data_IF_178836418661
#
_entry.id   IF_178836418661
#
_cell.length_a   1.000
_cell.length_b   1.000
_cell.length_c   1.000
_cell.angle_alpha   90.00
_cell.angle_beta   90.00
_cell.angle_gamma   90.00
#
_symmetry.space_group_name_H-M   'P 1'
#
loop_
_entity.id
_entity.type
_entity.pdbx_description
1 polymer ?
#
# COMPACT_ATOMS: atom_id res chain seq x y z
N UNK A 1 9.86 -5.60 -15.98
CA UNK A 1 10.45 -6.78 -14.70
C UNK A 1 12.09 -7.26 -15.66
N UNK A 2 12.74 -8.22 -14.37
CA UNK A 2 14.00 -8.43 -14.63
C UNK A 2 14.64 -9.57 -15.48
N UNK A 3 13.86 -9.99 -16.57
CA UNK A 3 13.67 -10.76 -17.18
C UNK A 3 13.14 -9.91 -18.68
N UNK A 4 13.13 -8.55 -18.68
CA UNK A 4 12.62 -7.86 -19.99
C UNK A 4 11.43 -7.35 -19.55
N UNK A 5 10.85 -6.51 -20.80
CA UNK A 5 9.69 -5.66 -20.96
C UNK A 5 8.72 -6.97 -21.15
N UNK A 6 7.53 -6.24 -20.02
CA UNK A 6 6.36 -7.85 -19.65
C UNK A 6 4.96 -7.00 -19.85
N UNK A 7 4.03 -7.44 -20.48
CA UNK A 7 2.74 -7.19 -20.13
C UNK A 7 2.28 -7.10 -18.76
N UNK A 8 1.47 -5.58 -18.22
CA UNK A 8 1.12 -6.44 -17.03
C UNK A 8 -0.08 -6.93 -16.75
N UNK A 9 -0.86 -7.53 -17.57
CA UNK A 9 -1.27 -8.99 -17.40
C UNK A 9 -0.87 -10.45 -17.10
N UNK A 10 0.66 -10.20 -17.83
CA UNK A 10 1.39 -11.41 -17.55
C UNK A 10 2.57 -11.16 -16.07
N UNK A 11 2.12 -10.53 -15.67
CA UNK A 11 3.28 -10.20 -14.31
C UNK A 11 2.90 -11.24 -13.24
N UNK A 12 3.21 -12.22 -12.74
CA UNK A 12 3.39 -13.26 -12.03
C UNK A 12 3.56 -13.38 -10.59
N UNK A 13 2.86 -13.41 -9.76
CA UNK A 13 3.27 -13.26 -8.02
C UNK A 13 5.04 -13.81 -7.92
N UNK A 14 5.73 -13.72 -7.79
CA UNK A 14 7.06 -13.77 -7.81
C UNK A 14 8.12 -13.40 -9.00
N UNK A 15 7.57 -12.81 -9.70
CA UNK A 15 8.22 -11.73 -10.54
C UNK A 15 9.19 -11.00 -9.78
N UNK A 16 9.85 -10.21 -10.06
CA UNK A 16 10.78 -9.22 -10.07
C UNK A 16 10.45 -7.97 -11.12
N UNK A 17 10.21 -7.02 -10.72
CA UNK A 17 10.39 -5.40 -11.21
C UNK A 17 11.08 -4.61 -10.79
N UNK A 18 11.21 -3.31 -11.41
CA UNK A 18 12.30 -2.41 -11.43
C UNK A 18 10.84 -1.29 -9.77
N UNK A 19 11.57 -1.37 -9.21
CA UNK A 19 10.99 0.03 -7.67
C UNK A 19 11.96 0.79 -7.37
N UNK A 20 10.99 1.69 -7.28
CA UNK A 20 11.82 3.52 -7.01
C UNK A 20 11.57 3.58 -5.12
N UNK A 21 12.52 3.58 -4.40
CA UNK A 21 11.98 4.00 -3.04
C UNK A 21 12.18 5.50 -2.87
N UNK A 22 10.87 6.14 -2.17
CA UNK A 22 10.27 6.96 -2.26
C UNK A 22 11.56 8.02 -1.90
N UNK A 23 11.72 7.17 -0.37
CA UNK A 23 12.41 8.21 1.00
C UNK A 23 14.10 8.53 0.62
N UNK A 24 14.94 7.19 -0.08
CA UNK A 24 16.28 7.34 -0.20
C UNK A 24 16.18 7.32 -1.45
N UNK A 25 15.24 7.14 -3.41
CA UNK A 25 15.64 7.55 -3.65
C UNK A 25 16.18 6.07 -5.18
N UNK A 26 16.74 5.33 -4.09
CA UNK A 26 17.08 3.59 -4.55
C UNK A 26 16.21 3.06 -5.53
N UNK A 27 17.20 2.64 -6.40
CA UNK A 27 16.10 1.57 -7.42
C UNK A 27 16.71 0.45 -7.12
N UNK A 28 15.58 -0.40 -7.07
CA UNK A 28 16.02 -2.45 -7.15
C UNK A 28 15.04 -3.06 -7.67
N UNK A 29 15.42 -3.91 -8.08
CA UNK A 29 14.16 -4.93 -8.72
C UNK A 29 13.64 -5.59 -7.26
N UNK A 30 12.40 -5.73 -7.17
CA UNK A 30 11.19 -6.02 -6.05
C UNK A 30 10.12 -6.80 -7.03
N UNK A 31 10.24 -8.35 -5.84
CA UNK A 31 9.64 -9.07 -6.28
C UNK A 31 7.94 -8.66 -6.05
N UNK A 32 6.94 -9.00 -7.22
CA UNK A 32 5.92 -8.46 -6.82
C UNK A 32 4.84 -9.93 -5.70
N UNK A 33 4.33 -9.28 -4.75
CA UNK A 33 3.50 -10.26 -3.59
C UNK A 33 2.52 -10.47 -3.88
N UNK A 34 1.59 -9.53 -4.93
CA UNK A 34 0.36 -9.68 -5.08
C UNK A 34 -0.24 -9.27 -6.13
N UNK A 35 -1.28 -9.83 -7.32
CA UNK A 35 -1.83 -9.14 -7.98
C UNK A 35 -3.68 -8.54 -8.10
N UNK A 36 -3.85 -7.73 -8.68
CA UNK A 36 -5.08 -7.03 -8.47
C UNK A 36 -5.98 -7.13 -10.32
N UNK A 37 -7.48 -7.49 -10.56
CA UNK A 37 -7.53 -7.31 -11.69
C UNK A 37 -9.24 -7.20 -11.18
N UNK A 38 -9.81 -5.99 -11.83
CA UNK A 38 -10.91 -5.21 -12.06
C UNK A 38 -11.50 -5.01 -13.33
N UNK A 39 -12.73 -4.70 -13.40
CA UNK A 39 -13.30 -3.84 -14.56
C UNK A 39 -13.61 -2.62 -14.06
N UNK A 40 -13.28 -1.63 -14.75
CA UNK A 40 -13.93 -0.11 -15.35
C UNK A 40 -14.62 0.29 -16.41
N UNK A 41 -15.44 1.28 -15.86
CA UNK A 41 -16.53 1.63 -17.09
C UNK A 41 -15.90 3.11 -18.01
N UNK A 42 -14.35 3.20 -17.53
CA UNK A 42 -13.56 4.59 -17.51
C UNK A 42 -12.01 4.40 -17.96
N UNK A 43 -11.35 4.80 -18.64
CA UNK A 43 -10.19 4.88 -19.19
C UNK A 43 -9.42 6.14 -19.13
N UNK A 44 -8.46 6.61 -18.59
CA UNK A 44 -7.59 7.86 -19.05
C UNK A 44 -6.54 7.29 -19.76
N UNK A 45 -5.79 8.23 -21.02
CA UNK A 45 -5.07 7.32 -21.62
C UNK A 45 -4.15 8.80 -21.85
N UNK A 46 -3.26 8.59 -21.20
CA UNK A 46 -2.16 10.03 -20.73
C UNK A 46 -1.36 9.33 -22.15
N UNK A 47 -0.85 10.82 -22.66
CA UNK A 47 0.08 10.42 -23.72
C UNK A 47 1.66 11.09 -23.54
N UNK A 48 2.62 10.58 -23.35
CA UNK A 48 4.18 11.38 -23.04
C UNK A 48 4.95 10.41 -24.27
N UNK A 49 5.35 11.39 -25.09
CA UNK A 49 7.06 11.17 -26.11
C UNK A 49 6.03 10.19 -26.74
N UNK A 50 6.19 8.68 -27.12
CA UNK A 50 6.36 8.13 -28.41
C UNK A 50 5.08 7.24 -27.86
N UNK A 51 4.84 7.49 -26.34
CA UNK A 51 4.47 6.51 -25.18
C UNK A 51 2.95 6.70 -25.02
N UNK A 52 1.58 5.38 -24.96
CA UNK A 52 0.39 5.71 -24.37
C UNK A 52 0.24 5.06 -23.35
N UNK A 53 0.08 5.64 -22.17
CA UNK A 53 -0.05 5.02 -21.00
C UNK A 53 -1.71 4.87 -20.42
N UNK A 54 -2.55 3.55 -20.89
CA UNK A 54 -4.00 3.67 -20.44
C UNK A 54 -4.12 3.21 -18.86
N UNK A 55 -4.54 3.92 -18.04
CA UNK A 55 -4.87 3.77 -16.80
C UNK A 55 -6.13 4.13 -16.16
N UNK A 56 -6.10 4.00 -14.71
CA UNK A 56 -7.78 4.65 -14.33
C UNK A 56 -6.96 6.17 -13.71
N UNK A 57 -8.55 6.75 -13.84
CA UNK A 57 -8.47 8.44 -13.00
C UNK A 57 -7.76 8.26 -12.07
N UNK A 58 -7.67 7.93 -11.12
CA UNK A 58 -6.55 7.46 -9.43
C UNK A 58 -5.39 7.38 -9.67
N UNK A 59 -4.90 7.03 -10.83
CA UNK A 59 -3.72 5.95 -10.55
C UNK A 59 -2.52 7.32 -10.36
N UNK A 60 -1.49 7.15 -9.40
CA UNK A 60 -0.64 8.02 -9.70
C UNK A 60 1.03 8.10 -10.37
N UNK A 61 0.75 9.41 -11.02
CA UNK A 61 2.18 9.67 -11.60
C UNK A 61 2.77 10.71 -10.75
N UNK A 62 4.19 10.35 -11.19
CA UNK A 62 5.09 11.43 -10.08
C UNK A 62 5.32 12.39 -10.96
N UNK A 63 4.88 13.43 -10.87
CA UNK A 63 5.39 15.07 -11.72
C UNK A 63 6.00 15.62 -10.89
N UNK A 64 7.23 16.09 -11.24
CA UNK A 64 8.39 16.78 -11.46
C UNK A 64 8.18 18.04 -10.65
N UNK A 65 8.64 18.61 -9.12
CA UNK A 65 8.08 19.48 -8.82
C UNK A 65 6.64 20.03 -8.31
N UNK A 66 5.62 19.22 -8.36
CA UNK A 66 4.37 18.45 -7.92
C UNK A 66 4.39 17.31 -6.68
N UNK A 67 5.38 16.24 -7.19
CA UNK A 67 5.21 14.78 -6.23
C UNK A 67 3.95 13.93 -7.04
N UNK A 68 3.09 13.39 -6.52
CA UNK A 68 2.29 12.02 -6.82
C UNK A 68 0.63 12.57 -7.15
N UNK A 69 0.61 12.52 -8.36
CA UNK A 69 -0.50 13.44 -9.03
C UNK A 69 -0.97 12.28 -9.65
N UNK A 70 -2.55 12.12 -9.23
CA UNK A 70 -3.75 11.47 -9.90
C UNK A 70 -3.60 11.30 -11.62
N UNK A 71 -4.54 10.35 -12.02
CA UNK A 71 -3.98 10.91 -13.52
C UNK A 71 -5.19 11.50 -14.44
N UNK A 72 -6.26 11.62 -13.44
CA UNK A 72 -7.78 12.75 -13.67
C UNK A 72 -7.12 14.21 -13.31
N UNK A 73 -5.75 14.11 -12.49
CA UNK A 73 -5.46 15.53 -11.84
C UNK A 73 -4.15 16.23 -12.92
N UNK A 74 -3.49 14.97 -14.02
CA UNK A 74 -2.46 15.44 -14.40
C UNK A 74 -3.20 16.55 -15.24
N UNK A 75 -2.62 17.42 -16.22
CA UNK A 75 -2.30 18.46 -17.13
C UNK A 75 -1.24 18.11 -18.26
N UNK A 76 -1.82 18.94 -19.09
CA UNK A 76 -0.64 19.29 -20.77
C UNK A 76 0.21 19.94 -20.27
N UNK A 77 1.67 19.72 -20.66
CA UNK A 77 2.78 20.19 -19.82
C UNK A 77 3.52 19.68 -18.65
N UNK A 78 2.62 18.62 -18.27
CA UNK A 78 2.84 18.54 -16.64
C UNK A 78 4.18 17.24 -17.23
N UNK A 79 5.21 17.21 -16.30
CA UNK A 79 6.72 16.77 -16.35
C UNK A 79 6.56 15.51 -15.70
N UNK A 80 6.95 14.30 -16.03
CA UNK A 80 6.66 13.18 -15.85
C UNK A 80 8.53 12.46 -15.96
N UNK A 81 8.88 11.89 -14.64
CA UNK A 81 9.82 11.11 -14.56
C UNK A 81 9.80 9.82 -15.17
N UNK A 82 10.85 9.73 -15.75
CA UNK A 82 11.42 8.51 -16.49
C UNK A 82 12.42 7.54 -15.49
N UNK A 83 12.35 6.49 -15.77
CA UNK A 83 13.36 5.33 -15.18
C UNK A 83 14.88 6.26 -15.26
N UNK A 84 15.39 7.01 -16.00
CA UNK A 84 16.41 7.69 -15.88
C UNK A 84 16.73 8.85 -15.31
N UNK A 85 15.61 9.46 -14.46
CA UNK A 85 15.04 10.42 -13.81
C UNK A 85 15.07 11.66 -14.86
N UNK A 86 14.70 11.43 -16.00
CA UNK A 86 14.77 13.01 -17.16
C UNK A 86 13.10 12.87 -17.17
N UNK A 87 12.83 14.38 -17.57
CA UNK A 87 11.71 15.02 -17.41
C UNK A 87 10.95 15.00 -18.34
N UNK A 88 9.76 14.23 -18.95
CA UNK A 88 8.60 14.45 -19.95
C UNK A 88 7.53 14.89 -20.13
N UNK A 89 7.13 15.19 -20.81
CA UNK A 89 5.81 16.71 -21.08
C UNK A 89 4.90 15.59 -21.08
N UNK A 90 3.64 15.59 -20.51
CA UNK A 90 2.42 15.34 -21.04
C UNK A 90 1.81 15.77 -22.21
N UNK A 91 2.13 15.35 -22.98
CA UNK A 91 1.70 15.86 -24.62
C UNK A 91 -0.34 15.99 -24.39
N UNK A 92 -0.54 14.76 -24.08
CA UNK A 92 -2.16 14.83 -23.83
C UNK A 92 -2.74 14.21 -23.31
N UNK A 93 -3.77 14.13 -22.66
CA UNK A 93 -4.66 13.77 -21.80
C UNK A 93 -6.10 13.08 -22.30
N UNK A 94 -6.65 11.82 -22.65
CA UNK A 94 -8.06 11.60 -23.28
C UNK A 94 -8.80 10.44 -22.23
N UNK A 95 -9.51 10.55 -22.21
CA UNK A 95 -10.81 9.42 -21.80
C UNK A 95 -11.12 8.71 -22.82
N UNK A 96 -11.89 7.82 -22.23
CA UNK A 96 -12.26 6.87 -23.15
C UNK A 96 -13.60 5.93 -21.95
N UNK A 97 -14.54 6.28 -22.05
CA UNK A 97 -15.97 5.36 -21.43
C UNK A 97 -15.89 4.40 -21.85
N UNK A 98 -15.34 3.54 -21.71
CA UNK A 98 -15.08 1.77 -22.73
C UNK A 98 -14.99 0.84 -20.96
N UNK A 99 -16.07 -0.36 -20.92
CA UNK A 99 -15.86 -1.21 -20.31
C UNK A 99 -14.39 -2.26 -20.66
N UNK A 100 -13.36 -1.46 -19.62
CA UNK A 100 -12.03 -2.51 -19.32
C UNK A 100 -12.07 -3.18 -18.37
N UNK A 101 -11.16 -4.17 -18.80
CA UNK A 101 -10.27 -4.74 -17.56
C UNK A 101 -8.57 -4.30 -17.61
N UNK A 102 -8.65 -3.89 -16.19
CA UNK A 102 -7.37 -3.46 -15.94
C UNK A 102 -6.63 -4.35 -14.80
N UNK A 103 -5.11 -3.64 -14.48
CA UNK A 103 -4.40 -4.55 -13.88
C UNK A 103 -3.90 -4.08 -12.29
N UNK A 104 -3.45 -4.44 -11.66
CA UNK A 104 -2.00 -3.88 -10.89
C UNK A 104 -1.40 -4.63 -10.14
N UNK A 105 -0.34 -4.26 -9.12
CA UNK A 105 0.28 -5.36 -8.39
C UNK A 105 0.78 -4.91 -7.25
N UNK A 106 0.92 -5.57 -6.52
CA UNK A 106 1.99 -4.91 -5.16
C UNK A 106 3.62 -5.22 -5.21
N UNK A 107 4.68 -4.32 -4.75
CA UNK A 107 5.83 -5.23 -4.51
C UNK A 107 6.07 -5.24 -3.18
N UNK A 108 7.08 -6.04 -2.83
CA UNK A 108 8.03 -5.97 -1.62
C UNK A 108 8.69 -4.72 -1.40
N UNK A 109 8.80 -4.18 -0.32
CA UNK A 109 9.16 -2.84 0.51
C UNK A 109 8.74 -1.88 0.00
N UNK A 110 8.82 -1.64 -1.22
CA UNK A 110 8.34 -0.25 -2.27
C UNK A 110 7.09 -0.61 -2.60
N UNK A 111 6.26 0.54 -2.86
CA UNK A 111 4.79 0.44 -3.23
C UNK A 111 4.65 1.34 -5.38
N UNK A 112 6.10 1.34 -5.55
CA UNK A 112 5.94 1.88 -6.42
C UNK A 112 6.66 1.33 -7.62
N UNK A 113 6.76 1.35 -8.85
CA UNK A 113 7.15 0.43 -10.16
C UNK A 113 7.06 1.36 -11.43
N UNK A 114 7.59 0.59 -12.39
CA UNK A 114 7.94 1.62 -13.82
C UNK A 114 6.93 1.12 -14.93
N UNK A 115 6.53 1.62 -15.48
CA UNK A 115 5.58 1.50 -16.32
C UNK A 115 5.63 2.30 -18.44
N UNK A 116 5.39 1.39 -19.07
CA UNK A 116 5.68 1.62 -20.68
C UNK A 116 7.35 1.26 -21.30
N UNK A 117 7.53 1.50 -22.52
CA UNK A 117 8.61 0.94 -22.24
C UNK A 117 9.63 2.24 -22.31
N UNK A 118 8.82 3.64 -22.25
CA UNK A 118 10.15 4.54 -21.91
C UNK A 118 10.41 4.60 -19.86
N UNK A 119 9.60 3.63 -19.10
CA UNK A 119 9.75 3.89 -18.01
C UNK A 119 9.17 4.76 -17.01
N UNK A 120 7.93 4.99 -17.23
CA UNK A 120 7.68 6.44 -16.34
C UNK A 120 7.29 5.61 -14.75
N UNK A 121 7.57 6.71 -14.00
CA UNK A 121 7.18 6.14 -12.56
C UNK A 121 6.13 6.20 -12.22
N UNK A 122 5.42 5.21 -11.67
CA UNK A 122 3.90 5.28 -10.83
C UNK A 122 4.30 4.65 -9.96
N UNK A 123 3.13 5.18 -9.40
CA UNK A 123 3.12 4.27 -7.48
C UNK A 123 2.27 3.28 -7.46
N UNK A 124 2.06 2.49 -7.03
CA UNK A 124 1.16 1.18 -6.49
C UNK A 124 -0.22 1.50 -6.41
N UNK A 125 -0.22 2.99 -5.53
CA UNK A 125 -1.48 3.67 -5.20
C UNK A 125 -2.53 4.03 -6.02
N UNK A 126 -2.93 2.64 -6.87
CA UNK A 126 -3.47 2.98 -7.75
C UNK A 126 -5.02 2.95 -6.94
N UNK A 127 -6.12 3.78 -6.59
CA UNK A 127 -7.30 3.86 -5.80
C UNK A 127 -7.80 2.33 -6.33
N UNK A 128 -7.67 1.59 -5.17
CA UNK A 128 -8.09 0.63 -4.55
C UNK A 128 -8.51 1.15 -2.99
N UNK A 129 -8.64 2.38 -3.22
CA UNK A 129 -9.31 3.49 -1.84
C UNK A 129 -10.78 3.44 -1.83
N UNK A 130 -11.63 2.64 -2.72
CA UNK A 130 -12.84 2.26 -2.30
C UNK A 130 -12.88 1.04 -2.35
N UNK A 131 -13.34 0.96 -0.71
CA UNK A 131 -13.37 -0.71 -0.52
C UNK A 131 -12.62 -1.47 0.42
N UNK A 132 -12.13 -1.42 1.19
CA UNK A 132 -11.42 -2.37 2.09
C UNK A 132 -11.58 -1.77 3.67
N UNK A 133 -12.88 -2.36 3.84
CA UNK A 133 -13.72 -2.11 4.72
C UNK A 133 -12.82 -1.93 6.57
N UNK A 134 -12.66 -1.75 7.51
CA UNK A 134 -12.72 -2.04 8.98
C UNK A 134 -12.67 -3.46 9.37
N UNK A 135 -13.91 -4.11 9.12
CA UNK A 135 -14.06 -5.47 9.11
C UNK A 135 -13.17 -6.34 8.46
N UNK A 136 -12.83 -6.00 7.02
CA UNK A 136 -11.99 -7.17 6.09
C UNK A 136 -10.57 -6.82 6.74
N UNK A 137 -9.81 -5.75 6.97
CA UNK A 137 -8.60 -5.23 7.47
C UNK A 137 -8.82 -6.03 8.61
N UNK A 138 -9.33 -6.13 9.81
CA UNK A 138 -9.33 -6.88 11.21
C UNK A 138 -8.91 -8.04 10.91
N UNK A 139 -10.17 -8.57 9.95
CA UNK A 139 -10.35 -10.36 9.79
C UNK A 139 -8.84 -10.83 8.82
N UNK A 140 -8.21 -9.84 8.13
CA UNK A 140 -6.57 -9.90 7.64
C UNK A 140 -5.60 -10.12 8.64
N UNK A 141 -5.43 -9.13 9.58
CA UNK A 141 -4.78 -8.84 10.64
C UNK A 141 -4.82 -10.12 11.49
N UNK A 142 -6.19 -10.89 11.78
CA UNK A 142 -6.29 -12.10 12.46
C UNK A 142 -5.75 -13.30 11.75
N UNK A 143 -6.11 -13.35 10.40
CA UNK A 143 -5.31 -14.47 9.93
C UNK A 143 -3.85 -14.55 9.65
N UNK A 144 -3.11 -13.40 9.49
CA UNK A 144 -1.73 -13.21 10.06
C UNK A 144 -1.54 -13.32 11.45
N UNK A 145 -2.09 -13.25 12.31
CA UNK A 145 -1.76 -13.77 13.74
C UNK A 145 -2.10 -14.98 13.76
N UNK A 146 -2.53 -15.63 12.98
CA UNK A 146 -2.87 -17.36 13.40
C UNK A 146 -4.16 -16.89 14.00
N UNK A 147 -4.96 -15.89 14.10
CA UNK A 147 -6.27 -16.21 15.59
C UNK A 147 -7.60 -16.67 13.85
N UNK A 148 -8.37 -17.31 14.32
CA UNK A 148 -9.63 -17.41 13.80
C UNK A 148 -10.72 -16.19 13.52
N UNK A 149 -11.18 -16.12 12.17
CA UNK A 149 -11.82 -15.20 12.16
C UNK A 149 -13.12 -15.24 12.41
N UNK A 150 -13.67 -16.16 13.02
CA UNK A 150 -14.70 -15.93 13.99
C UNK A 150 -14.54 -16.03 15.40
N UNK A 151 -13.32 -16.09 16.20
CA UNK A 151 -13.06 -15.44 17.29
C UNK A 151 -13.14 -14.50 17.49
N UNK A 152 -13.56 -14.29 18.55
CA UNK A 152 -14.02 -12.78 19.62
C UNK A 152 -13.06 -12.43 20.07
N UNK A 153 -12.78 -10.78 20.47
CA UNK A 153 -11.57 -10.47 21.79
C UNK A 153 -12.39 -10.86 22.89
N UNK A 154 -11.38 -11.21 23.97
CA UNK A 154 -11.76 -11.41 25.06
C UNK A 154 -11.68 -10.24 26.06
N UNK A 155 -11.24 -9.86 25.27
CA UNK A 155 -10.15 -7.77 26.27
C UNK A 155 -10.42 -7.14 24.62
N UNK A 156 -10.74 -6.01 25.24
CA UNK A 156 -10.39 -4.70 24.72
C UNK A 156 -10.14 -3.11 25.05
N UNK A 157 -9.91 -2.49 24.69
CA UNK A 157 -9.54 -1.21 25.38
C UNK A 157 -8.85 0.00 24.16
N UNK A 158 -8.90 1.24 24.98
CA UNK A 158 -7.99 1.77 24.03
C UNK A 158 -6.84 2.22 25.45
N UNK A 159 -5.51 2.10 25.25
CA UNK A 159 -4.33 2.39 25.40
C UNK A 159 -3.57 3.63 24.61
N UNK A 160 -2.69 4.05 25.93
CA UNK A 160 -1.91 5.37 25.81
C UNK A 160 -0.49 4.34 25.79
N UNK A 161 0.45 4.92 24.11
CA UNK A 161 1.15 4.21 23.77
C UNK A 161 2.47 5.00 23.77
N UNK A 162 3.52 4.49 24.41
CA UNK A 162 4.41 5.39 23.34
C UNK A 162 5.00 6.22 24.84
N UNK A 163 4.68 6.28 25.69
CA UNK A 163 4.51 7.38 26.30
C UNK A 163 3.77 8.64 26.49
N UNK A 164 2.24 8.54 25.94
CA UNK A 164 0.83 9.27 26.08
C UNK A 164 1.11 10.03 24.67
N UNK A 165 1.96 10.05 23.36
CA UNK A 165 1.90 10.96 22.18
C UNK A 165 0.60 10.12 21.29
N UNK A 166 0.28 9.14 21.65
CA UNK A 166 -0.29 8.22 20.53
C UNK A 166 -1.55 7.10 21.41
N UNK A 167 -2.47 7.16 20.76
CA UNK A 167 -3.94 6.32 21.15
C UNK A 167 -4.27 5.03 20.35
N UNK A 168 -4.29 3.81 20.65
CA UNK A 168 -4.49 2.50 19.58
C UNK A 168 -5.55 1.85 20.85
N UNK A 169 -6.27 1.63 20.09
CA UNK A 169 -7.29 0.10 20.03
C UNK A 169 -6.64 -1.15 20.61
N UNK A 170 -6.21 -1.64 21.48
CA UNK A 170 -5.60 -3.35 21.65
C UNK A 170 -6.92 -4.31 21.87
N UNK A 171 -6.76 -5.61 21.00
CA UNK A 171 -7.76 -6.31 21.18
C UNK A 171 -7.09 -7.70 21.45
N UNK A 172 -7.34 -8.47 22.07
CA UNK A 172 -6.81 -9.55 23.13
C UNK A 172 -7.70 -10.68 22.66
N UNK A 173 -7.01 -11.99 22.54
CA UNK A 173 -7.68 -13.01 22.38
C UNK A 173 -7.40 -14.13 22.81
N UNK A 174 -8.21 -15.35 23.37
CA UNK A 174 -7.79 -16.50 24.18
C UNK A 174 -6.89 -17.56 23.43
N UNK A 175 -5.85 -18.16 24.18
CA UNK A 175 -4.68 -19.20 23.62
C UNK A 175 -3.81 -18.67 22.23
N UNK A 176 -3.51 -17.04 22.76
CA UNK A 176 -2.44 -16.51 22.04
C UNK A 176 -2.01 -15.24 22.53
N UNK A 177 -1.09 -14.82 22.72
CA UNK A 177 0.02 -13.95 23.33
C UNK A 177 0.08 -12.86 21.81
N UNK A 178 -0.51 -12.57 20.48
CA UNK A 178 -0.48 -11.68 19.47
C UNK A 178 -1.67 -11.37 19.95
N UNK A 179 -1.62 -9.75 19.51
CA UNK A 179 -2.71 -8.46 19.56
C UNK A 179 -3.22 -8.06 18.46
N UNK A 180 -4.21 -7.70 18.03
CA UNK A 180 -4.79 -6.45 16.81
C UNK A 180 -4.23 -5.35 17.74
N UNK A 181 -3.73 -4.20 16.91
CA UNK A 181 -3.99 -2.94 17.48
C UNK A 181 -4.37 -1.85 16.21
N UNK A 182 -4.92 -1.31 16.72
CA UNK A 182 -5.97 -0.29 16.04
C UNK A 182 -5.31 0.57 16.11
N UNK A 183 -4.72 1.58 14.91
CA UNK A 183 -4.18 3.03 15.00
C UNK A 183 -5.54 3.89 14.17
N UNK A 184 -5.43 5.19 15.18
CA UNK A 184 -6.55 6.18 13.80
C UNK A 184 -6.02 6.73 13.59
N UNK A 185 -4.68 7.27 14.07
CA UNK A 185 -3.72 8.46 13.81
C UNK A 185 -2.27 7.84 14.13
N UNK A 186 -1.40 7.77 13.31
CA UNK A 186 0.17 7.46 13.82
C UNK A 186 0.62 8.80 13.88
N UNK A 187 1.79 9.03 14.64
CA UNK A 187 2.35 9.86 14.69
C UNK A 187 3.44 9.80 13.01
N UNK A 188 3.50 9.02 12.36
CA UNK A 188 3.65 8.98 11.08
C UNK A 188 2.83 9.47 9.93
N UNK A 189 1.82 9.77 10.37
CA UNK A 189 0.42 10.18 9.25
C UNK A 189 -0.16 9.26 8.68
N UNK A 190 0.28 7.79 8.99
CA UNK A 190 -0.33 6.65 8.37
C UNK A 190 -2.21 6.66 8.84
N UNK A 191 -3.07 7.01 7.72
CA UNK A 191 -4.88 6.38 8.25
C UNK A 191 -4.96 5.36 9.14
N UNK A 192 -6.24 4.73 8.95
CA UNK A 192 -6.85 3.65 9.65
C UNK A 192 -5.94 2.40 9.82
N UNK A 193 -5.49 1.97 10.33
CA UNK A 193 -4.54 0.46 10.27
C UNK A 193 -4.91 -0.08 11.18
N UNK A 194 -4.39 -1.56 11.31
CA UNK A 194 -4.15 -2.52 12.16
C UNK A 194 -2.83 -2.65 11.92
N UNK A 195 -2.28 -3.19 12.72
CA UNK A 195 -1.06 -4.18 12.92
C UNK A 195 -1.38 -5.39 13.93
N UNK A 196 -0.08 -6.63 13.95
CA UNK A 196 0.06 -7.58 15.18
C UNK A 196 1.24 -7.22 15.64
N UNK A 197 0.30 -7.24 17.12
CA UNK A 197 1.70 -6.71 18.36
C UNK A 197 1.56 -7.95 18.99
N UNK A 198 2.88 -7.87 19.99
CA UNK A 198 3.16 -8.67 21.33
C UNK A 198 3.92 -8.01 21.94
N UNK A 199 3.06 -8.00 23.79
CA UNK A 199 3.59 -7.33 24.89
C UNK A 199 4.92 -7.21 24.86
N UNK A 200 5.99 -6.38 25.13
CA UNK A 200 7.35 -6.07 25.71
C UNK A 200 7.94 -7.12 26.98
N UNK A 201 6.98 -6.98 27.90
CA UNK A 201 6.51 -7.19 28.83
C UNK A 201 5.19 -8.36 29.19
N UNK A 202 5.70 -9.23 28.78
CA UNK A 202 4.42 -10.65 28.88
C UNK A 202 4.04 -10.44 30.26
N UNK A 203 4.28 -9.79 31.71
CA UNK A 203 3.61 -9.79 32.70
C UNK A 203 3.10 -8.78 32.79
N UNK A 204 3.08 -7.77 32.01
CA UNK A 204 2.69 -6.57 32.26
C UNK A 204 1.39 -6.73 31.28
N UNK A 205 1.39 -7.38 29.86
CA UNK A 205 0.64 -7.20 28.84
C UNK A 205 0.49 -5.69 28.34
N UNK A 206 -0.91 -5.83 27.77
CA UNK A 206 -1.30 -4.39 26.84
C UNK A 206 -2.22 -3.60 27.18
N UNK A 207 -2.52 -3.72 28.44
CA UNK A 207 -4.04 -3.04 28.64
C UNK A 207 -3.27 -2.25 30.15
N UNK A 208 -2.09 -1.92 30.13
CA UNK A 208 -1.73 -0.45 31.01
C UNK A 208 -1.01 0.42 30.34
N UNK A 209 -0.99 1.68 30.34
CA UNK A 209 -1.12 3.09 30.09
C UNK A 209 0.92 3.01 29.97
N UNK A 210 0.84 3.20 28.88
CA UNK A 210 2.78 3.17 28.87
C UNK A 210 2.90 2.52 28.72
N UNK A 211 2.61 1.20 28.24
CA UNK A 211 2.99 -0.24 27.68
C UNK A 211 3.70 -0.28 26.30
N UNK A 212 4.48 -1.06 26.17
CA UNK A 212 5.36 -1.30 24.82
C UNK A 212 4.70 -2.85 24.66
N UNK A 213 4.59 -1.85 22.86
CA UNK A 213 4.84 -3.82 22.35
C UNK A 213 5.95 -4.00 21.14
N UNK A 214 6.36 -4.83 20.71
CA UNK A 214 7.03 -5.02 19.16
C UNK A 214 6.10 -5.08 18.68
N UNK A 215 5.69 -4.68 17.27
CA UNK A 215 5.38 -4.78 15.88
C UNK A 215 5.74 -5.88 15.20
N UNK A 216 5.21 -6.93 15.02
CA UNK A 216 5.54 -8.26 14.57
C UNK A 216 6.09 -8.05 13.31
N UNK A 217 4.91 -7.11 12.28
CA UNK A 217 5.39 -7.20 10.75
C UNK A 217 6.40 -6.28 10.75
N UNK A 218 7.80 -5.44 11.67
CA UNK A 218 8.95 -4.94 11.59
C UNK A 218 9.80 -5.68 11.73
N UNK A 219 9.33 -6.85 11.91
CA UNK A 219 10.64 -7.95 12.46
C UNK A 219 10.81 -9.06 11.36
N UNK A 220 11.82 -8.96 10.86
CA UNK A 220 12.18 -10.06 9.54
C UNK A 220 12.24 -11.29 9.61
N UNK A 221 11.67 -11.98 8.37
CA UNK A 221 11.27 -13.27 9.05
C UNK A 221 9.87 -13.68 10.00
N UNK A 222 9.11 -12.79 10.33
CA UNK A 222 8.06 -13.20 11.01
C UNK A 222 7.00 -13.71 10.40
N UNK A 223 6.91 -13.65 8.69
CA UNK A 223 6.02 -13.85 8.36
C UNK A 223 4.72 -12.88 8.23
N UNK A 224 4.33 -11.90 9.01
CA UNK A 224 3.83 -11.43 9.03
C UNK A 224 3.55 -9.84 8.46
N UNK A 225 2.51 -9.49 7.69
CA UNK A 225 2.16 -8.31 7.12
C UNK A 225 2.27 -7.05 8.35
N UNK A 226 3.19 -6.04 7.82
CA UNK A 226 3.21 -4.60 8.72
C UNK A 226 2.42 -3.87 8.99
N UNK A 227 1.05 -3.75 8.40
CA UNK A 227 0.11 -2.50 8.59
C UNK A 227 -1.02 -3.33 7.66
N UNK A 228 -2.35 -3.07 8.15
CA UNK A 228 -3.33 -3.66 7.21
C UNK A 228 -4.31 -2.38 7.57
N UNK A 229 -4.42 -1.91 6.30
CA UNK A 229 -3.97 -1.51 4.83
C UNK A 229 -2.11 -1.58 5.32
N UNK A 230 -1.75 -1.18 4.33
CA UNK A 230 0.26 -1.17 4.11
C UNK A 230 -0.24 0.70 3.66
N UNK A 231 -1.36 1.07 2.80
CA UNK A 231 -1.46 2.18 2.43
C UNK A 231 -1.47 3.43 3.33
N UNK A 232 -1.41 4.43 3.16
CA UNK A 232 -1.51 5.88 4.37
C UNK A 232 -3.08 6.42 4.32
N UNK A 233 -3.75 5.94 3.64
CA UNK A 233 -5.34 6.43 3.43
C UNK A 233 -5.89 5.35 4.65
N UNK A 234 -5.76 4.58 5.02
CA UNK A 234 -6.14 3.31 5.49
C UNK A 234 -7.55 2.89 5.34
N UNK A 235 -8.24 2.06 6.18
CA UNK A 235 -9.77 1.25 6.26
C UNK A 235 -11.08 2.36 5.99
N UNK A 236 -12.06 2.32 5.51
CA UNK A 236 -12.91 2.76 5.69
C UNK A 236 -14.08 1.72 6.87
N UNK A 237 -14.29 2.82 8.29
CA UNK A 237 -15.30 2.93 8.79
C UNK A 237 -16.69 1.76 8.74
#
# INVERSE_FOLDING_TARGET
AADGEKPIEDIQVGDKVLSKDEKTGKREYKKVTRLFKREVDKIYTVHVGKEKIETTAEHPFWVKGKGWVPAKGLQEGDLLEDENGKALPVEKISIKNEKTTVYNFEVEDYHTYYVSDTGIWVHNMCDLTDQVTRKQMFNQAKNDAGIPTSSSPIKQGWINVYGGGERARVYQFEGTDRHIIEHRNDKFGRGLHFHVGVPKDPNVGLFTDGTRYYNLGKIEGSGIQGHYPENKRGFRE
#
